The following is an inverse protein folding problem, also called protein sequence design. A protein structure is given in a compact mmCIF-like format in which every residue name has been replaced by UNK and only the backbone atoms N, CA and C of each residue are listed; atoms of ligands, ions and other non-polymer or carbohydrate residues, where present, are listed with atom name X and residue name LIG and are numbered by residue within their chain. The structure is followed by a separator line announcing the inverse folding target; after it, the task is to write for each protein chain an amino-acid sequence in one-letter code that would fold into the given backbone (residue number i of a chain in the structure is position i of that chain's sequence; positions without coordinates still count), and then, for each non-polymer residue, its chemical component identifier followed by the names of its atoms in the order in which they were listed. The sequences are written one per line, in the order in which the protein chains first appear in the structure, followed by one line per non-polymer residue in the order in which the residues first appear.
data_IF_564098896806
#
_entry.id   IF_564098896806
#
_cell.length_a   1.000
_cell.length_b   1.000
_cell.length_c   1.000
_cell.angle_alpha   90.00
_cell.angle_beta   90.00
_cell.angle_gamma   90.00
#
_symmetry.space_group_name_H-M   'P 1'
#
loop_
_entity.id
_entity.type
_entity.pdbx_description
1 polymer ?
#
# COMPACT_ATOMS: atom_id res chain seq x y z
N UNK A 1 -2.01 -33.02 -24.88
CA UNK A 1 -1.58 -32.18 -24.02
C UNK A 1 -1.13 -31.51 -24.52
N UNK A 2 -1.54 -30.78 -25.47
CA UNK A 2 -0.98 -29.31 -26.64
C UNK A 2 -1.49 -28.33 -26.09
N UNK A 3 -2.38 -27.75 -25.19
CA UNK A 3 -3.09 -26.38 -25.09
C UNK A 3 -2.69 -25.79 -23.92
N UNK A 4 -2.05 -26.01 -23.02
CA UNK A 4 -1.91 -24.71 -21.89
C UNK A 4 -0.72 -24.56 -22.49
N UNK A 5 0.69 -24.01 -23.41
CA UNK A 5 1.38 -23.68 -23.88
C UNK A 5 0.89 -22.79 -24.84
N UNK A 6 -0.26 -23.22 -25.52
CA UNK A 6 -0.60 -21.90 -26.40
C UNK A 6 -1.44 -20.38 -25.63
N UNK A 7 -2.15 -21.30 -24.74
CA UNK A 7 -2.75 -20.50 -23.81
C UNK A 7 -1.99 -19.32 -22.88
N UNK A 8 -0.57 -19.84 -22.65
CA UNK A 8 0.57 -19.07 -22.02
C UNK A 8 0.97 -17.96 -22.87
N UNK A 9 1.28 -18.63 -24.05
CA UNK A 9 1.82 -17.75 -24.93
C UNK A 9 1.01 -16.69 -25.25
N UNK A 10 -0.29 -16.90 -25.50
CA UNK A 10 -1.48 -15.97 -25.84
C UNK A 10 -1.52 -14.79 -24.76
N UNK A 11 -1.14 -15.34 -23.30
CA UNK A 11 -1.89 -14.43 -22.98
C UNK A 11 -0.45 -13.46 -21.97
N UNK A 12 0.65 -14.50 -22.18
CA UNK A 12 1.90 -13.72 -21.44
C UNK A 12 1.94 -12.47 -22.12
N UNK A 13 0.87 -11.35 -21.89
CA UNK A 13 1.64 -10.12 -22.33
C UNK A 13 1.53 -8.82 -20.62
N UNK A 14 1.93 -7.86 -20.88
CA UNK A 14 1.87 -6.91 -19.86
C UNK A 14 0.45 -6.51 -19.21
N UNK A 15 -0.30 -6.58 -18.25
CA UNK A 15 -1.50 -6.55 -17.88
C UNK A 15 -1.37 -5.56 -16.13
N UNK A 16 -2.76 -5.21 -16.28
CA UNK A 16 -2.28 -3.89 -14.83
C UNK A 16 -2.32 -5.11 -13.71
N UNK A 17 -1.66 -4.63 -12.81
CA UNK A 17 -1.63 -5.40 -11.30
C UNK A 17 -2.78 -4.99 -10.46
N UNK A 18 -3.18 -5.76 -10.36
CA UNK A 18 -4.60 -5.62 -9.17
C UNK A 18 -4.24 -6.04 -7.85
N UNK A 19 -4.20 -5.04 -7.20
CA UNK A 19 -3.32 -4.97 -5.97
C UNK A 19 -4.98 -4.94 -4.55
N UNK A 20 -5.81 -3.92 -5.43
CA UNK A 20 -7.19 -3.67 -4.97
C UNK A 20 -8.62 -3.74 -6.05
N UNK A 21 -9.63 -3.18 -5.41
CA UNK A 21 -10.50 -2.98 -6.46
C UNK A 21 -11.48 -2.17 -5.77
N UNK A 22 -11.57 -0.86 -6.09
CA UNK A 22 -11.10 -0.34 -7.23
C UNK A 22 -9.69 -0.06 -6.94
N UNK A 23 -8.92 0.39 -8.28
CA UNK A 23 -7.70 0.44 -8.26
C UNK A 23 -7.30 1.92 -7.55
N UNK A 24 -6.02 2.22 -7.43
CA UNK A 24 -5.93 3.57 -6.67
C UNK A 24 -5.54 4.77 -7.85
N UNK A 25 -6.09 4.48 -8.92
CA UNK A 25 -6.10 5.34 -10.07
C UNK A 25 -8.06 5.60 -9.61
N UNK A 26 -8.27 5.43 -8.99
CA UNK A 26 -9.78 5.77 -8.17
C UNK A 26 -9.64 6.33 -7.15
N UNK A 27 -8.46 6.92 -6.68
CA UNK A 27 -9.03 7.65 -5.47
C UNK A 27 -8.89 8.89 -6.29
N UNK A 28 -9.46 9.94 -5.50
CA UNK A 28 -10.13 11.43 -5.85
C UNK A 28 -10.11 12.33 -4.43
N UNK A 29 -9.52 13.63 -4.74
CA UNK A 29 -9.12 14.37 -3.75
C UNK A 29 -9.97 15.14 -3.39
N UNK A 30 -11.40 14.79 -3.21
CA UNK A 30 -12.68 15.30 -2.72
C UNK A 30 -12.77 14.33 -1.07
N UNK A 31 -12.42 13.07 -1.35
CA UNK A 31 -11.87 12.57 0.38
C UNK A 31 -11.32 13.02 1.16
N UNK A 32 -12.42 13.57 2.03
CA UNK A 32 -11.76 13.79 3.11
C UNK A 32 -11.84 13.24 4.41
N UNK A 33 -11.74 13.95 5.74
CA UNK A 33 -11.29 13.36 6.97
C UNK A 33 -12.81 13.06 7.78
N UNK A 34 -14.46 13.45 7.69
CA UNK A 34 -15.22 13.07 7.26
C UNK A 34 -15.90 11.84 7.17
N UNK A 35 -15.29 11.45 5.27
CA UNK A 35 -15.50 10.86 4.65
C UNK A 35 -14.71 9.53 5.54
N UNK A 36 -13.88 9.78 5.72
CA UNK A 36 -12.70 8.35 6.36
C UNK A 36 -13.79 7.95 7.80
N UNK A 37 -13.67 9.04 8.71
CA UNK A 37 -14.31 8.57 10.17
C UNK A 37 -15.65 7.63 9.71
N UNK A 38 -17.06 8.31 8.92
CA UNK A 38 -17.70 7.77 8.47
C UNK A 38 -17.62 6.26 7.84
N UNK A 39 -16.44 5.69 7.05
CA UNK A 39 -16.44 4.26 6.55
C UNK A 39 -15.57 3.65 7.58
N UNK A 40 -14.77 4.24 8.85
CA UNK A 40 -14.85 3.28 10.07
C UNK A 40 -15.87 2.85 10.81
N UNK A 41 -16.80 4.09 11.18
CA UNK A 41 -17.85 3.63 11.83
C UNK A 41 -18.29 2.59 11.04
N UNK A 42 -18.76 2.37 9.62
CA UNK A 42 -19.60 1.98 8.55
C UNK A 42 -19.09 0.02 8.62
N UNK A 43 -17.52 0.43 9.00
CA UNK A 43 -17.07 -0.74 8.63
C UNK A 43 -16.91 -1.81 9.97
N UNK A 44 -17.54 -1.40 11.27
CA UNK A 44 -17.80 -2.07 12.80
C UNK A 44 -19.12 -2.76 12.27
N UNK A 45 -19.90 -2.68 11.19
CA UNK A 45 -21.29 -3.07 11.07
C UNK A 45 -21.10 -4.22 9.80
N UNK A 46 -20.02 -4.50 9.69
CA UNK A 46 -19.55 -5.56 8.20
C UNK A 46 -18.60 -6.26 8.43
N UNK A 47 -18.69 -7.98 8.27
CA UNK A 47 -18.03 -8.54 8.33
C UNK A 47 -17.22 -9.04 9.80
N UNK A 48 -16.10 -9.63 9.84
CA UNK A 48 -14.92 -9.86 11.08
C UNK A 48 -14.18 -8.45 11.95
N UNK A 49 -14.82 -8.39 12.77
CA UNK A 49 -14.38 -6.93 13.60
C UNK A 49 -12.65 -7.65 14.52
N UNK A 50 -12.33 -8.07 13.22
CA UNK A 50 -10.68 -8.03 13.43
C UNK A 50 -9.66 -6.56 13.22
N UNK A 51 -8.80 -6.03 13.60
CA UNK A 51 -8.56 -4.53 13.33
C UNK A 51 -6.89 -5.21 12.51
N UNK A 52 -6.49 -5.21 11.42
CA UNK A 52 -5.45 -5.23 10.58
C UNK A 52 -4.26 -3.79 10.78
N UNK A 53 -3.45 -3.98 11.02
CA UNK A 53 -2.95 -2.25 11.04
C UNK A 53 -1.20 -2.79 10.29
N UNK A 54 -1.26 -1.34 9.48
CA UNK A 54 -0.30 -1.55 8.18
C UNK A 54 0.73 -0.86 8.79
N UNK A 55 1.90 -1.38 8.72
CA UNK A 55 2.99 0.25 9.16
C UNK A 55 3.97 0.18 8.03
N UNK A 56 4.31 1.73 6.98
CA UNK A 56 5.13 1.42 6.00
C UNK A 56 6.41 1.77 7.22
N UNK A 57 7.65 1.07 6.40
CA UNK A 57 9.12 1.71 7.01
C UNK A 57 9.83 2.03 5.77
N UNK A 58 10.01 2.95 5.00
CA UNK A 58 10.46 3.52 3.60
C UNK A 58 11.99 3.45 3.85
N UNK A 59 12.94 2.70 4.66
CA UNK A 59 14.89 3.01 4.33
C UNK A 59 14.83 1.54 3.73
N UNK A 60 15.71 2.08 3.34
CA UNK A 60 16.87 0.76 2.08
C UNK A 60 18.24 1.03 2.75
N UNK A 61 19.24 0.10 3.45
CA UNK A 61 20.40 0.40 3.37
C UNK A 61 21.11 0.56 1.74
N UNK A 62 20.49 -0.01 0.80
CA UNK A 62 21.05 0.00 -0.79
C UNK A 62 19.88 0.33 -1.84
N UNK A 63 20.49 0.46 -3.24
CA UNK A 63 19.86 0.78 -3.95
C UNK A 63 19.37 -0.46 -4.91
N UNK A 64 18.53 -1.04 -4.94
CA UNK A 64 18.41 -1.82 -5.83
C UNK A 64 17.51 -1.72 -7.00
N UNK A 65 18.32 -1.92 -8.71
CA UNK A 65 17.96 -1.19 -9.35
C UNK A 65 16.73 -1.48 -10.27
N UNK A 66 15.88 -3.21 -9.67
CA UNK A 66 14.88 -3.49 -10.03
C UNK A 66 13.34 -2.75 -8.67
N UNK A 67 13.66 -2.26 -8.47
CA UNK A 67 12.90 -1.96 -6.78
C UNK A 67 12.05 -0.50 -7.54
N UNK A 68 10.47 -1.73 -7.58
CA UNK A 68 9.59 -0.61 -7.60
C UNK A 68 8.52 -0.01 -6.25
N UNK A 69 9.30 -0.71 -5.26
CA UNK A 69 8.47 0.07 -3.88
C UNK A 69 8.82 1.69 -3.47
N UNK A 70 7.67 1.99 -3.18
CA UNK A 70 7.77 3.39 -2.19
C UNK A 70 9.22 3.78 -1.12
N UNK A 71 10.03 3.58 -1.25
CA UNK A 71 11.23 3.76 -0.51
C UNK A 71 11.86 5.02 -0.97
N UNK A 72 12.78 5.16 0.33
CA UNK A 72 14.34 5.78 -0.04
C UNK A 72 15.37 5.33 0.83
N UNK A 73 16.64 6.06 0.03
CA UNK A 73 17.76 5.21 1.02
C UNK A 73 17.71 5.58 2.41
N UNK A 74 18.61 4.82 3.30
CA UNK A 74 18.67 5.16 4.31
C UNK A 74 20.26 6.44 4.85
N UNK A 75 19.40 7.56 4.84
CA UNK A 75 20.63 8.62 4.90
C UNK A 75 21.30 8.55 6.36
N UNK A 76 20.83 8.53 7.36
CA UNK A 76 21.39 8.68 8.78
C UNK A 76 20.19 8.59 9.66
N UNK A 77 20.67 7.84 10.67
CA UNK A 77 19.61 7.57 12.04
C UNK A 77 18.58 8.82 12.52
N UNK A 78 18.87 10.20 12.03
CA UNK A 78 18.44 11.36 12.78
C UNK A 78 17.09 11.39 11.90
N UNK A 79 17.33 10.95 10.18
CA UNK A 79 16.21 10.97 9.18
C UNK A 79 15.29 9.93 10.06
N UNK A 80 15.96 8.88 10.31
CA UNK A 80 14.85 7.72 10.95
C UNK A 80 13.99 7.93 12.34
N UNK A 81 14.65 8.46 13.22
CA UNK A 81 14.58 9.06 14.39
C UNK A 81 13.17 10.21 13.86
N UNK A 82 13.42 10.94 13.43
CA UNK A 82 12.01 11.94 13.16
C UNK A 82 10.93 11.37 12.42
N UNK A 83 11.28 10.46 11.32
CA UNK A 83 10.20 9.24 10.92
C UNK A 83 9.55 8.85 12.18
N UNK A 84 10.11 8.20 12.76
CA UNK A 84 9.40 7.62 14.00
C UNK A 84 8.80 7.89 15.28
N UNK A 85 9.24 9.47 15.07
CA UNK A 85 8.56 10.44 16.05
C UNK A 85 7.22 10.72 15.36
N UNK A 86 7.46 11.32 14.12
CA UNK A 86 5.81 11.93 13.34
C UNK A 86 5.12 10.08 13.44
N UNK A 87 5.38 8.88 13.23
CA UNK A 87 4.90 7.91 13.19
C UNK A 87 3.99 7.51 14.91
N UNK A 88 4.67 8.04 15.34
CA UNK A 88 4.09 7.95 17.25
C UNK A 88 3.29 9.07 17.37
N UNK A 89 3.35 10.58 16.92
CA UNK A 89 2.29 11.29 16.51
C UNK A 89 1.14 11.24 16.00
N UNK A 90 1.01 10.04 15.05
CA UNK A 90 -0.09 10.15 13.89
C UNK A 90 -0.61 9.19 14.78
N UNK A 91 -0.08 8.02 15.39
CA UNK A 91 -1.08 6.87 16.15
C UNK A 91 -1.78 7.74 17.41
N UNK A 92 -1.26 8.53 17.93
CA UNK A 92 -1.41 9.21 18.79
C UNK A 92 -2.73 10.44 18.87
N UNK A 93 -3.07 10.67 17.64
CA UNK A 93 -3.82 11.58 17.35
C UNK A 93 -5.23 11.15 17.11
#
# INVERSE_FOLDING_TARGET
MENKKQIILKYNRPGPRYTSYPPANFFKSEFNNNNFITQIEESNNVGQKNISIYIHIPFCSQRCHFCGCNTTLFENETLVSKYIARLIKEIRT
#
